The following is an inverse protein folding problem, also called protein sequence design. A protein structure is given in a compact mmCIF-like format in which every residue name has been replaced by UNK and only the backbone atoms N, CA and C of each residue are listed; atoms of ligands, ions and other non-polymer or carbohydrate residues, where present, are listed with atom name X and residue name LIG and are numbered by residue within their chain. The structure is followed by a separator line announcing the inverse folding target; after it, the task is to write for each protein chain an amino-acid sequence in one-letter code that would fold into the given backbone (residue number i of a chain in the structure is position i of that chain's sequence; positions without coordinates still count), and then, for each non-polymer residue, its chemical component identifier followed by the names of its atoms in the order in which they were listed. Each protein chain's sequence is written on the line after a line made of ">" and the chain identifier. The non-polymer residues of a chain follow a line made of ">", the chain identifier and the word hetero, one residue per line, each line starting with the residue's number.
data_IF_201459592424
#
_entry.id   IF_201459592424
#
_cell.length_a   1.000
_cell.length_b   1.000
_cell.length_c   1.000
_cell.angle_alpha   90.00
_cell.angle_beta   90.00
_cell.angle_gamma   90.00
#
_symmetry.space_group_name_H-M   'P 1'
#
loop_
_entity.id
_entity.type
_entity.pdbx_description
1 polymer ?
#
# COMPACT_ATOMS: atom_id res chain seq x y z
N UNK A 1 38.13 52.22 -17.43
CA UNK A 1 36.89 52.74 -17.23
C UNK A 1 35.87 51.22 -17.31
N UNK A 2 36.26 50.78 -16.06
CA UNK A 2 35.56 49.20 -16.23
C UNK A 2 34.55 49.66 -15.35
N UNK A 3 33.51 49.16 -15.82
CA UNK A 3 32.13 48.81 -15.09
C UNK A 3 31.63 47.77 -14.86
N UNK A 4 31.71 47.58 -13.24
CA UNK A 4 31.73 46.59 -12.23
C UNK A 4 30.08 45.73 -12.58
N UNK A 5 29.75 45.05 -13.11
CA UNK A 5 28.67 44.35 -12.67
C UNK A 5 28.06 43.90 -11.53
N UNK A 6 27.27 44.12 -10.88
CA UNK A 6 26.55 43.46 -9.68
C UNK A 6 26.16 42.16 -9.81
N UNK A 7 26.35 41.52 -8.55
CA UNK A 7 25.62 40.16 -8.69
C UNK A 7 24.12 40.25 -8.55
N UNK A 8 23.33 39.65 -9.43
CA UNK A 8 21.77 39.67 -9.34
C UNK A 8 21.56 38.57 -7.76
N UNK A 9 22.48 38.26 -7.25
CA UNK A 9 21.94 37.64 -5.82
C UNK A 9 21.55 38.97 -4.58
N UNK A 10 22.66 40.18 -4.54
CA UNK A 10 22.97 40.94 -3.73
C UNK A 10 21.69 41.92 -4.49
N UNK A 11 20.90 41.95 -5.28
CA UNK A 11 20.01 42.82 -5.49
C UNK A 11 18.52 42.09 -4.72
N UNK A 12 18.53 40.82 -4.55
CA UNK A 12 17.63 40.51 -4.16
C UNK A 12 17.37 40.27 -2.67
N UNK A 13 18.82 40.50 -1.87
CA UNK A 13 19.18 40.04 -0.27
C UNK A 13 18.80 42.27 -0.06
N UNK A 14 19.56 42.90 -1.07
CA UNK A 14 18.59 44.44 -0.56
C UNK A 14 17.28 44.63 -0.43
N UNK A 15 16.59 43.81 -1.60
CA UNK A 15 15.05 44.12 -1.61
C UNK A 15 14.45 43.27 -0.07
N UNK A 16 14.65 42.22 -0.04
CA UNK A 16 14.47 41.33 1.07
C UNK A 16 14.05 42.44 2.31
N UNK A 17 15.50 42.17 2.31
CA UNK A 17 16.36 43.33 3.87
C UNK A 17 15.42 44.63 3.89
N UNK A 18 15.13 45.76 2.82
CA UNK A 18 14.16 46.75 2.83
C UNK A 18 12.78 46.61 2.95
N UNK A 19 12.14 45.26 2.98
CA UNK A 19 10.49 44.49 3.40
C UNK A 19 10.59 44.77 4.45
N UNK A 20 11.45 44.02 5.19
CA UNK A 20 11.94 43.67 6.94
C UNK A 20 11.92 44.86 7.34
N UNK A 21 12.69 45.98 6.70
CA UNK A 21 12.57 47.01 7.69
C UNK A 21 11.95 47.56 7.89
N UNK A 22 10.57 48.28 6.93
CA UNK A 22 9.89 49.08 6.47
C UNK A 22 8.88 48.31 7.20
N UNK A 23 8.45 46.86 7.29
CA UNK A 23 7.59 46.07 9.09
C UNK A 23 8.23 46.41 10.05
N UNK A 24 9.54 46.50 10.35
CA UNK A 24 9.54 47.11 12.10
C UNK A 24 9.42 48.37 12.32
N UNK A 25 9.25 49.51 11.27
CA UNK A 25 8.63 50.66 11.54
C UNK A 25 7.09 51.38 11.96
N UNK A 26 6.63 50.09 11.60
CA UNK A 26 4.48 50.67 11.87
C UNK A 26 4.71 50.10 13.18
N UNK A 27 5.44 48.73 13.78
CA UNK A 27 5.47 48.40 15.22
C UNK A 27 5.29 49.24 16.45
N UNK A 28 6.13 50.57 16.56
CA UNK A 28 6.96 51.34 17.41
C UNK A 28 6.13 52.16 18.20
N UNK A 29 5.35 52.91 17.51
CA UNK A 29 3.84 53.87 17.77
C UNK A 29 3.05 53.88 18.25
N UNK A 30 2.87 53.07 19.71
CA UNK A 30 1.92 53.27 20.74
C UNK A 30 2.38 52.62 22.24
N UNK A 31 3.45 53.25 23.13
CA UNK A 31 3.63 53.07 23.99
C UNK A 31 3.11 53.79 25.20
N UNK A 32 2.38 54.37 25.72
CA UNK A 32 2.51 55.16 26.71
C UNK A 32 2.00 54.58 27.98
N UNK A 33 2.89 54.50 28.77
CA UNK A 33 2.49 54.33 30.49
C UNK A 33 1.95 53.23 31.26
N UNK A 34 2.10 52.17 31.86
CA UNK A 34 1.90 51.67 32.80
C UNK A 34 3.15 50.96 33.71
N UNK A 35 3.75 51.25 35.03
CA UNK A 35 4.52 50.60 35.70
C UNK A 35 4.04 49.57 36.48
N UNK A 36 4.62 48.19 36.03
CA UNK A 36 4.16 46.59 37.02
C UNK A 36 5.54 45.75 36.37
N UNK A 37 5.65 45.38 37.16
CA UNK A 37 6.93 44.32 37.66
C UNK A 37 6.29 42.86 37.10
N UNK A 38 7.19 42.63 36.26
CA UNK A 38 7.39 40.78 36.38
C UNK A 38 8.04 40.24 35.06
N UNK A 39 9.01 39.58 35.30
CA UNK A 39 9.77 38.77 34.18
C UNK A 39 8.75 37.87 33.23
N UNK A 40 9.06 37.69 32.13
CA UNK A 40 8.63 36.55 31.48
C UNK A 40 9.40 37.16 30.08
N UNK A 41 10.09 35.58 29.51
CA UNK A 41 11.00 35.76 28.80
C UNK A 41 10.29 36.05 27.06
N UNK A 42 11.01 36.51 26.62
CA UNK A 42 10.87 36.59 24.63
C UNK A 42 10.36 35.54 24.61
N UNK A 43 9.63 35.29 23.96
CA UNK A 43 9.05 33.84 23.17
C UNK A 43 7.21 34.35 22.88
N UNK A 44 7.48 35.22 21.74
CA UNK A 44 6.23 35.11 21.43
C UNK A 44 6.96 35.50 19.54
N UNK A 45 7.44 34.52 18.81
CA UNK A 45 7.45 34.49 17.21
C UNK A 45 5.87 34.51 17.06
N UNK A 46 5.20 35.64 16.75
CA UNK A 46 3.35 35.38 16.55
C UNK A 46 3.41 34.45 15.17
N UNK A 47 2.52 33.42 15.51
CA UNK A 47 2.36 32.64 14.94
C UNK A 47 1.29 32.92 14.25
N UNK A 48 1.51 33.65 13.49
CA UNK A 48 0.54 34.47 12.39
C UNK A 48 -0.71 33.24 11.96
N UNK A 49 -1.88 34.08 12.53
CA UNK A 49 -3.19 33.61 12.88
C UNK A 49 -3.52 32.62 11.19
N UNK A 50 -4.18 31.53 11.36
CA UNK A 50 -4.46 30.62 10.05
C UNK A 50 -5.52 31.71 9.21
N UNK A 51 -6.10 32.63 9.92
CA UNK A 51 -7.36 33.07 8.71
C UNK A 51 -6.38 34.29 8.45
N UNK A 52 -5.29 35.01 8.71
CA UNK A 52 -4.01 36.29 8.37
C UNK A 52 -3.50 35.42 7.11
N UNK A 53 -3.30 34.41 7.02
CA UNK A 53 -2.44 33.55 6.01
C UNK A 53 -3.36 33.35 4.83
N UNK A 54 -4.41 32.50 5.29
CA UNK A 54 -5.60 32.49 3.98
C UNK A 54 -6.26 33.70 3.54
N UNK A 55 -6.50 35.04 4.53
CA UNK A 55 -6.59 36.62 3.72
C UNK A 55 -5.72 36.58 2.87
N UNK A 56 -3.99 36.98 3.05
CA UNK A 56 -3.03 37.28 2.66
C UNK A 56 -3.22 36.60 1.45
N UNK A 57 -2.78 34.98 1.02
CA UNK A 57 -2.95 33.64 -0.01
C UNK A 57 -4.21 34.29 -1.07
N UNK A 58 -5.40 34.79 -0.86
CA UNK A 58 -6.38 35.15 -1.23
C UNK A 58 -6.13 36.23 -2.25
N UNK A 59 -5.66 37.09 -1.51
CA UNK A 59 -5.25 38.41 -2.20
C UNK A 59 -4.01 38.34 -3.21
N UNK A 60 -3.11 37.64 -2.49
CA UNK A 60 -2.09 37.20 -3.61
C UNK A 60 -1.77 35.98 -4.21
N UNK A 61 -3.07 35.39 -5.40
CA UNK A 61 -2.23 33.89 -5.41
C UNK A 61 -1.03 33.68 -6.29
N UNK A 62 -0.73 34.60 -6.82
CA UNK A 62 0.46 34.36 -7.54
C UNK A 62 1.51 33.46 -6.65
N UNK A 63 1.97 33.91 -5.41
CA UNK A 63 2.92 32.86 -4.32
C UNK A 63 2.64 31.83 -4.46
N UNK A 64 0.77 31.12 -4.83
CA UNK A 64 1.42 30.04 -4.93
C UNK A 64 1.34 29.07 -6.13
N UNK A 65 0.85 29.98 -7.32
CA UNK A 65 0.67 29.70 -8.67
C UNK A 65 1.92 30.05 -9.42
N UNK A 66 3.47 30.62 -8.76
CA UNK A 66 3.85 30.49 -9.43
C UNK A 66 5.27 30.44 -8.80
N UNK A 67 5.52 30.47 -7.62
CA UNK A 67 6.90 29.96 -6.78
C UNK A 67 6.37 28.41 -6.83
N UNK A 68 7.59 27.55 -7.31
CA UNK A 68 7.65 26.29 -7.59
C UNK A 68 7.93 25.44 -6.33
N UNK A 69 8.49 25.76 -5.70
CA UNK A 69 8.36 25.36 -4.25
C UNK A 69 7.04 24.86 -3.30
N UNK A 70 6.26 25.76 -3.38
CA UNK A 70 5.01 25.66 -2.79
C UNK A 70 4.42 25.24 -3.56
N UNK A 71 4.54 25.18 -5.28
CA UNK A 71 3.30 24.43 -5.61
C UNK A 71 3.83 22.89 -5.50
N UNK A 72 4.98 22.73 -5.09
CA UNK A 72 4.99 21.03 -5.36
C UNK A 72 5.04 20.71 -3.80
N UNK A 73 5.39 21.83 -2.65
CA UNK A 73 4.82 21.19 -1.51
C UNK A 73 3.43 21.11 -1.20
N UNK A 74 2.32 21.95 -1.99
CA UNK A 74 0.93 21.89 -2.30
C UNK A 74 0.89 19.97 -3.16
N UNK A 75 1.68 19.87 -4.33
CA UNK A 75 1.00 18.59 -4.75
C UNK A 75 1.77 17.61 -3.87
N UNK A 76 2.91 17.68 -3.35
CA UNK A 76 2.75 16.65 -2.67
C UNK A 76 2.15 16.55 -1.43
N UNK A 77 1.73 17.76 -0.79
CA UNK A 77 0.47 17.41 0.45
C UNK A 77 -1.04 16.94 0.19
N UNK A 78 -1.00 17.26 -1.60
CA UNK A 78 -2.39 16.64 -1.91
C UNK A 78 -2.46 15.11 -1.95
N UNK A 79 -1.00 15.10 -2.98
CA UNK A 79 -0.57 13.06 -3.20
C UNK A 79 -0.51 12.42 -1.66
N UNK A 80 -0.31 12.76 -0.73
CA UNK A 80 0.12 12.68 0.30
C UNK A 80 -1.77 11.90 0.88
N UNK A 81 -2.59 13.06 0.57
CA UNK A 81 -3.73 12.60 1.07
C UNK A 81 -4.72 12.09 0.21
N UNK A 82 -4.45 11.63 -0.63
CA UNK A 82 -5.25 10.68 -1.54
C UNK A 82 -4.27 9.20 -0.89
N UNK A 83 -3.30 9.61 -1.04
CA UNK A 83 -2.64 8.03 -0.71
C UNK A 83 -3.58 7.56 0.84
N UNK A 84 -3.48 8.42 1.89
CA UNK A 84 -3.91 8.24 3.38
C UNK A 84 -5.33 7.82 2.87
N UNK A 85 -6.25 8.50 2.22
CA UNK A 85 -7.42 8.23 2.13
C UNK A 85 -7.71 7.04 1.22
N UNK A 86 -7.21 6.77 0.22
CA UNK A 86 -7.16 5.16 -0.41
C UNK A 86 -6.61 4.14 0.55
N UNK A 87 -5.53 4.21 1.29
CA UNK A 87 -5.33 3.54 2.08
C UNK A 87 -6.53 2.83 3.18
N UNK A 88 -7.37 4.24 4.20
CA UNK A 88 -8.26 4.16 4.47
C UNK A 88 -9.53 3.29 3.62
N UNK A 89 -9.86 3.15 2.86
CA UNK A 89 -10.76 2.82 1.94
C UNK A 89 -10.53 1.23 1.85
N UNK A 90 -8.96 0.76 1.42
CA UNK A 90 -8.75 -0.39 1.17
C UNK A 90 -8.63 -1.18 2.93
N UNK A 91 -8.40 -0.67 3.88
CA UNK A 91 -8.80 -1.05 4.97
C UNK A 91 -10.07 -1.62 5.07
N UNK A 92 -10.85 -0.48 5.11
CA UNK A 92 -12.50 -1.22 5.01
C UNK A 92 -12.87 -2.12 4.18
N UNK A 93 -12.33 -2.14 3.19
CA UNK A 93 -12.58 -3.44 2.27
C UNK A 93 -12.18 -4.40 3.22
N UNK A 94 -11.03 -4.57 3.35
CA UNK A 94 -10.48 -5.43 4.16
C UNK A 94 -11.14 -5.82 5.35
N UNK A 95 -11.34 -5.07 6.19
CA UNK A 95 -12.42 -5.34 7.32
C UNK A 95 -13.75 -5.89 7.00
N UNK A 96 -14.49 -5.40 6.00
CA UNK A 96 -15.94 -5.69 5.24
C UNK A 96 -15.88 -7.24 4.41
N UNK A 97 -14.50 -7.86 4.86
CA UNK A 97 -14.08 -8.80 3.20
C UNK A 97 -13.51 -9.83 4.55
N UNK A 98 -13.45 -9.99 6.02
CA UNK A 98 -12.65 -10.06 6.86
C UNK A 98 -13.19 -11.72 6.94
N UNK A 99 -14.39 -11.98 6.53
CA UNK A 99 -15.11 -13.35 6.92
C UNK A 99 -14.50 -14.39 5.46
N UNK A 100 -14.53 -13.21 4.16
CA UNK A 100 -13.69 -14.42 3.31
C UNK A 100 -12.48 -14.65 3.53
N UNK A 101 -11.40 -14.03 4.06
CA UNK A 101 -9.98 -13.90 4.56
C UNK A 101 -10.06 -14.79 5.34
N UNK A 102 -10.85 -15.18 6.15
CA UNK A 102 -10.90 -16.01 6.76
C UNK A 102 -11.18 -17.63 6.83
N UNK A 103 -12.21 -17.68 6.14
CA UNK A 103 -12.73 -18.19 4.89
C UNK A 103 -12.34 -20.07 5.37
N UNK A 104 -12.73 -21.11 5.73
CA UNK A 104 -12.45 -22.45 5.13
C UNK A 104 -11.67 -22.79 3.86
N UNK A 105 -11.96 -22.16 2.89
CA UNK A 105 -11.84 -21.88 1.73
C UNK A 105 -10.54 -21.54 0.98
N UNK A 106 -10.27 -20.59 2.31
CA UNK A 106 -9.10 -19.65 2.12
C UNK A 106 -7.72 -19.89 2.36
N UNK A 107 -6.90 -20.80 1.32
CA UNK A 107 -5.70 -20.70 1.56
C UNK A 107 -4.97 -19.56 2.38
N UNK A 108 -3.98 -19.72 3.41
CA UNK A 108 -3.45 -19.26 3.42
C UNK A 108 -1.99 -19.65 4.86
N UNK A 109 -1.07 -19.38 4.87
CA UNK A 109 -0.06 -19.93 5.50
C UNK A 109 -0.11 -18.24 6.81
N UNK A 110 0.89 -19.29 7.86
CA UNK A 110 0.75 -18.21 8.94
C UNK A 110 0.31 -18.02 10.06
N UNK A 111 0.07 -17.26 10.96
CA UNK A 111 -1.03 -17.14 11.86
C UNK A 111 -1.59 -16.42 11.39
N UNK A 112 -3.51 -16.57 11.84
CA UNK A 112 -4.62 -15.23 11.68
C UNK A 112 -4.43 -14.04 12.48
N UNK A 113 -3.70 -14.33 13.41
CA UNK A 113 -3.40 -13.71 14.67
C UNK A 113 -1.85 -12.75 13.91
N UNK A 114 -1.45 -12.76 13.14
CA UNK A 114 -0.37 -12.45 13.06
C UNK A 114 -0.49 -10.78 12.84
N UNK A 115 0.45 -9.94 13.14
CA UNK A 115 0.51 -8.39 13.13
C UNK A 115 0.89 -7.43 11.25
N UNK A 116 1.05 -8.43 10.50
CA UNK A 116 0.75 -7.73 8.97
C UNK A 116 0.37 -9.41 8.11
N UNK A 117 -0.52 -8.96 7.13
CA UNK A 117 -1.04 -9.66 6.79
C UNK A 117 -0.87 -9.29 4.90
N UNK A 118 -0.41 -10.31 3.96
CA UNK A 118 0.25 -10.47 2.85
C UNK A 118 -0.93 -10.75 2.26
N UNK A 119 -1.58 -10.19 0.83
CA UNK A 119 -2.81 -11.20 -0.02
C UNK A 119 -1.92 -11.16 -1.62
N UNK A 120 -1.93 -11.99 -1.89
CA UNK A 120 -1.42 -12.78 -3.21
C UNK A 120 -2.58 -12.68 -3.91
N UNK A 121 -2.93 -11.83 -5.48
CA UNK A 121 -3.71 -12.35 -6.35
C UNK A 121 -3.16 -12.53 -7.60
N UNK A 122 -3.41 -13.43 -7.54
CA UNK A 122 -2.41 -14.71 -8.67
C UNK A 122 -3.03 -15.69 -9.56
N UNK A 123 -2.62 -16.07 -10.98
CA UNK A 123 -3.13 -17.12 -11.64
C UNK A 123 -2.32 -18.38 -12.23
N UNK A 124 -2.38 -19.65 -11.91
CA UNK A 124 -1.41 -20.51 -12.29
C UNK A 124 -1.20 -20.77 -13.44
N UNK A 125 -1.64 -19.88 -14.57
CA UNK A 125 -1.07 -19.90 -15.63
C UNK A 125 -0.50 -18.76 -16.01
N UNK A 126 -0.50 -17.78 -15.08
CA UNK A 126 0.07 -16.60 -14.87
C UNK A 126 1.81 -16.46 -14.78
N UNK A 127 2.33 -16.57 -16.12
CA UNK A 127 3.94 -16.37 -16.05
C UNK A 127 4.59 -15.35 -15.18
N UNK A 128 3.45 -14.16 -14.87
CA UNK A 128 4.59 -13.11 -13.73
C UNK A 128 4.43 -13.88 -12.45
N UNK A 129 3.51 -14.56 -12.09
CA UNK A 129 3.30 -15.30 -11.08
C UNK A 129 4.30 -16.21 -10.84
N UNK A 130 4.36 -17.09 -11.24
CA UNK A 130 4.98 -18.12 -11.78
C UNK A 130 6.96 -17.42 -11.26
N UNK A 131 7.27 -16.58 -11.60
CA UNK A 131 8.68 -15.87 -12.00
C UNK A 131 8.37 -15.27 -10.19
N UNK A 132 7.51 -14.60 -9.55
CA UNK A 132 7.61 -14.35 -8.36
C UNK A 132 7.13 -15.04 -6.81
N UNK A 133 6.90 -16.14 -7.16
CA UNK A 133 6.80 -17.43 -6.34
C UNK A 133 8.08 -17.41 -5.36
N UNK A 134 9.20 -17.97 -6.35
CA UNK A 134 10.79 -17.71 -5.46
C UNK A 134 10.57 -16.75 -4.50
N UNK A 135 10.69 -15.46 -4.47
CA UNK A 135 10.50 -14.64 -4.19
C UNK A 135 9.86 -14.82 -3.12
N UNK A 136 8.51 -15.05 -3.15
CA UNK A 136 7.10 -14.42 -1.87
C UNK A 136 7.83 -16.04 -0.91
N UNK A 137 8.13 -17.42 -1.63
CA UNK A 137 8.53 -18.28 -0.91
C UNK A 137 9.73 -18.04 0.31
N UNK A 138 10.44 -17.50 -0.32
CA UNK A 138 11.47 -17.10 0.75
C UNK A 138 10.98 -16.40 1.63
N UNK A 139 10.64 -14.91 1.24
CA UNK A 139 9.66 -13.83 2.34
C UNK A 139 9.44 -14.88 3.52
N UNK A 140 8.28 -15.37 2.99
CA UNK A 140 7.43 -16.59 3.82
C UNK A 140 8.41 -17.54 4.67
N UNK A 141 9.31 -17.79 4.09
CA UNK A 141 10.19 -18.70 5.09
C UNK A 141 11.07 -17.86 6.04
N UNK A 142 11.73 -16.62 5.77
CA UNK A 142 12.22 -15.87 6.24
C UNK A 142 11.50 -14.91 7.08
N UNK A 143 10.18 -14.36 7.62
CA UNK A 143 9.65 -13.71 8.30
C UNK A 143 8.41 -14.30 9.27
N UNK A 144 8.69 -13.85 10.48
CA UNK A 144 7.77 -14.74 11.37
C UNK A 144 6.95 -13.32 11.74
N UNK A 145 5.53 -14.07 12.44
CA UNK A 145 4.50 -12.75 12.23
C UNK A 145 3.80 -12.29 10.77
N UNK A 146 3.99 -13.13 10.21
CA UNK A 146 3.45 -12.62 8.40
C UNK A 146 2.69 -13.55 8.19
N UNK A 147 1.22 -13.37 7.98
CA UNK A 147 -0.13 -14.14 7.54
C UNK A 147 0.04 -13.54 5.78
N UNK A 148 0.01 -15.19 5.09
CA UNK A 148 -0.09 -14.60 3.62
C UNK A 148 -1.14 -15.19 2.96
N UNK A 149 -2.01 -14.58 2.44
CA UNK A 149 -3.68 -15.18 2.41
C UNK A 149 -3.33 -15.25 0.64
N UNK A 150 -3.61 -16.59 -0.03
CA UNK A 150 -3.68 -16.82 -1.69
C UNK A 150 -4.74 -16.60 -2.26
N UNK A 151 -4.93 -15.48 -2.72
CA UNK A 151 -6.07 -15.05 -3.74
C UNK A 151 -5.98 -15.50 -5.09
N UNK A 152 -6.81 -16.63 -4.96
CA UNK A 152 -6.61 -17.28 -6.45
C UNK A 152 -7.73 -16.42 -7.35
N UNK A 153 -7.31 -15.35 -8.70
CA UNK A 153 -7.89 -14.70 -9.13
C UNK A 153 -7.77 -15.46 -10.99
N UNK A 154 -8.25 -16.45 -11.15
CA UNK A 154 -8.47 -17.33 -12.56
C UNK A 154 -8.74 -16.40 -13.95
N UNK A 155 -7.79 -15.62 -14.28
CA UNK A 155 -7.99 -14.56 -15.39
C UNK A 155 -7.94 -15.25 -16.77
N UNK A 156 -6.94 -16.04 -16.60
CA UNK A 156 -6.44 -16.94 -18.44
C UNK A 156 -7.51 -17.89 -18.63
N UNK A 157 -8.67 -17.91 -18.63
CA UNK A 157 -9.68 -19.04 -18.93
C UNK A 157 -9.64 -20.33 -18.11
N UNK A 158 -10.50 -21.35 -18.86
CA UNK A 158 -11.06 -22.31 -18.13
C UNK A 158 -9.85 -23.10 -17.35
N UNK A 159 -8.32 -23.16 -17.98
CA UNK A 159 -6.91 -23.86 -17.46
C UNK A 159 -6.79 -23.04 -16.19
N UNK A 160 -7.39 -22.08 -15.98
CA UNK A 160 -6.63 -21.26 -14.70
C UNK A 160 -8.06 -21.52 -14.05
N UNK A 161 -9.32 -21.60 -13.96
CA UNK A 161 -10.12 -21.97 -13.42
C UNK A 161 -10.07 -23.79 -12.47
N UNK A 162 -9.94 -24.42 -13.71
CA UNK A 162 -9.48 -25.93 -12.99
C UNK A 162 -8.66 -25.93 -11.91
N UNK A 163 -7.67 -25.39 -12.50
CA UNK A 163 -6.12 -25.17 -11.55
C UNK A 163 -6.59 -24.86 -10.37
N UNK A 164 -7.33 -23.23 -10.33
CA UNK A 164 -7.85 -23.04 -9.14
C UNK A 164 -8.99 -23.73 -8.11
N UNK A 165 -9.68 -24.62 -8.80
CA UNK A 165 -10.39 -25.46 -8.13
C UNK A 165 -9.97 -26.55 -7.85
N UNK A 166 -9.18 -27.30 -8.34
CA UNK A 166 -8.29 -28.26 -7.62
C UNK A 166 -7.13 -27.56 -6.86
N UNK A 167 -6.92 -26.34 -7.04
CA UNK A 167 -6.10 -25.70 -5.66
C UNK A 167 -7.22 -25.90 -4.59
N UNK A 168 -7.90 -25.31 -4.66
CA UNK A 168 -8.98 -25.30 -3.61
C UNK A 168 -9.44 -26.30 -2.67
N UNK A 169 -9.33 -27.45 -3.54
CA UNK A 169 -9.82 -29.01 -3.36
C UNK A 169 -8.92 -29.40 -2.50
N UNK A 170 -7.21 -29.19 -2.79
CA UNK A 170 -6.16 -29.73 -2.17
C UNK A 170 -6.13 -28.67 -0.72
N UNK A 171 -6.78 -27.35 -0.64
CA UNK A 171 -6.44 -26.66 0.63
C UNK A 171 -7.38 -27.57 1.83
N UNK A 172 -8.61 -28.27 0.86
CA UNK A 172 -9.99 -28.97 2.24
C UNK A 172 -9.27 -30.00 2.42
N UNK A 173 -8.01 -30.96 1.42
CA UNK A 173 -7.15 -31.85 2.30
C UNK A 173 -5.98 -31.72 2.76
N UNK A 174 -5.49 -30.28 2.77
CA UNK A 174 -4.63 -29.62 4.02
C UNK A 174 -3.17 -30.27 3.11
N UNK A 175 -3.15 -30.39 1.84
CA UNK A 175 -2.31 -30.06 0.77
C UNK A 175 -2.39 -29.15 -0.10
N UNK A 176 -2.24 -27.44 0.06
CA UNK A 176 -2.02 -26.39 -0.44
C UNK A 176 -0.55 -26.53 -1.11
N UNK A 177 0.01 -26.10 -0.02
CA UNK A 177 1.22 -26.00 -0.30
C UNK A 177 1.97 -26.55 -1.05
N UNK A 178 1.99 -28.14 -0.83
CA UNK A 178 2.80 -28.85 -1.90
C UNK A 178 2.04 -28.79 -3.42
N UNK A 179 0.93 -29.02 -3.55
CA UNK A 179 0.29 -28.38 -4.96
C UNK A 179 -0.09 -27.11 -5.30
N UNK A 180 -0.02 -26.28 -4.70
CA UNK A 180 0.38 -24.64 -5.18
C UNK A 180 1.39 -24.89 -5.83
N UNK A 181 2.53 -25.41 -4.79
CA UNK A 181 4.37 -25.17 -4.98
C UNK A 181 3.90 -26.07 -6.43
N UNK A 182 4.11 -27.04 -6.77
CA UNK A 182 3.95 -27.96 -7.62
C UNK A 182 3.43 -27.22 -9.28
N UNK A 183 2.39 -26.57 -8.79
CA UNK A 183 1.75 -25.72 -9.82
C UNK A 183 2.46 -24.58 -10.69
N UNK A 184 2.99 -23.70 -9.28
CA UNK A 184 3.70 -22.38 -9.72
C UNK A 184 4.86 -23.08 -10.16
N UNK A 185 5.65 -23.78 -10.38
CA UNK A 185 6.79 -24.72 -10.66
C UNK A 185 6.54 -25.20 -12.18
N UNK A 186 5.51 -25.73 -12.34
CA UNK A 186 4.84 -26.21 -13.81
C UNK A 186 5.06 -25.59 -14.77
N UNK A 187 5.93 -25.64 -15.72
CA UNK A 187 6.23 -25.29 -17.23
C UNK A 187 5.49 -25.70 -18.32
N UNK A 188 4.07 -26.79 -18.02
CA UNK A 188 3.64 -26.84 -18.79
C UNK A 188 2.03 -26.21 -19.10
N UNK A 189 1.32 -26.51 -19.76
CA UNK A 189 -0.18 -26.26 -20.03
C UNK A 189 -0.80 -27.00 -18.31
N UNK A 190 -1.91 -26.44 -17.84
CA UNK A 190 -2.74 -26.83 -16.81
C UNK A 190 -3.88 -27.58 -16.90
N UNK A 191 -3.78 -28.87 -17.83
CA UNK A 191 -5.17 -28.96 -18.35
C UNK A 191 -5.47 -30.42 -17.07
N UNK A 192 -6.51 -30.73 -17.50
CA UNK A 192 -7.04 -31.91 -16.44
C UNK A 192 -6.08 -32.95 -16.46
N UNK A 193 -5.57 -33.36 -16.92
CA UNK A 193 -4.71 -34.76 -17.38
C UNK A 193 -3.32 -34.50 -16.09
N UNK A 194 -2.82 -33.19 -16.69
CA UNK A 194 -1.52 -32.31 -15.68
C UNK A 194 -1.76 -32.47 -14.22
N UNK A 195 -3.25 -31.32 -13.96
CA UNK A 195 -3.89 -31.43 -12.38
C UNK A 195 -3.72 -32.59 -11.60
N UNK A 196 -4.33 -34.06 -12.52
CA UNK A 196 -4.60 -35.07 -11.52
C UNK A 196 -3.23 -35.32 -11.32
N UNK A 197 -1.92 -35.72 -12.34
CA UNK A 197 -0.81 -35.99 -12.25
C UNK A 197 0.02 -35.35 -10.84
N UNK A 198 -0.33 -34.20 -11.25
CA UNK A 198 0.62 -33.44 -10.07
C UNK A 198 -0.35 -33.44 -9.10
N UNK A 199 -1.57 -33.78 -8.74
CA UNK A 199 -2.17 -34.10 -7.31
C UNK A 199 -1.85 -35.45 -6.92
N UNK A 200 -1.89 -36.43 -7.69
CA UNK A 200 -1.39 -38.11 -7.44
C UNK A 200 0.61 -37.52 -7.08
N UNK A 201 1.17 -36.83 -7.30
CA UNK A 201 2.48 -36.78 -6.98
C UNK A 201 2.65 -36.16 -5.55
N UNK A 202 1.86 -35.44 -5.18
CA UNK A 202 1.58 -34.74 -3.98
C UNK A 202 1.14 -35.58 -3.21
N UNK A 203 0.11 -36.48 -3.31
CA UNK A 203 -0.33 -37.69 -2.48
C UNK A 203 -1.68 -36.75 -2.20
N UNK A 204 -2.55 -36.69 -2.77
CA UNK A 204 -3.82 -35.90 -2.31
C UNK A 204 -4.87 -37.37 -3.16
N UNK A 205 -6.25 -37.64 -2.18
CA UNK A 205 -6.99 -38.30 -2.64
C UNK A 205 -7.85 -37.90 -4.13
N UNK A 206 -7.62 -38.91 -5.14
CA UNK A 206 -8.16 -38.26 -6.39
C UNK A 206 -9.59 -38.41 -6.59
N UNK A 207 -10.38 -39.09 -5.82
CA UNK A 207 -11.81 -39.17 -6.37
C UNK A 207 -12.51 -37.73 -5.14
N UNK A 208 -11.82 -37.71 -3.79
CA UNK A 208 -12.09 -36.53 -3.18
C UNK A 208 -11.86 -35.30 -3.82
N UNK A 209 -10.78 -34.73 -4.59
CA UNK A 209 -10.24 -34.14 -5.59
C UNK A 209 -11.03 -33.38 -6.40
N UNK A 210 -11.88 -35.01 -7.42
CA UNK A 210 -13.04 -34.50 -8.15
C UNK A 210 -13.79 -34.52 -7.58
N UNK A 211 -15.12 -34.34 -6.62
CA UNK A 211 -15.94 -34.18 -6.25
C UNK A 211 -15.93 -32.69 -5.46
N UNK A 212 -14.86 -32.88 -4.78
CA UNK A 212 -14.61 -30.72 -4.10
C UNK A 212 -13.98 -30.12 -5.57
N UNK A 213 -13.78 -30.43 -6.16
CA UNK A 213 -13.16 -29.48 -7.70
C UNK A 213 -14.93 -29.24 -8.23
N UNK A 214 -16.14 -30.18 -8.17
CA UNK A 214 -17.66 -29.99 -8.94
C UNK A 214 -18.24 -29.26 -7.87
N UNK A 215 -17.87 -29.07 -6.84
CA UNK A 215 -18.43 -28.15 -5.69
C UNK A 215 -19.08 -26.81 -6.46
N UNK A 216 -20.36 -26.69 -6.28
CA UNK A 216 -20.73 -25.11 -6.70
C UNK A 216 -19.97 -24.16 -5.65
N UNK A 217 -19.65 -24.45 -4.35
CA UNK A 217 -18.94 -23.58 -3.57
C UNK A 217 -17.95 -22.85 -3.76
N UNK A 218 -17.15 -23.60 -4.59
CA UNK A 218 -15.76 -22.93 -4.73
C UNK A 218 -15.83 -22.31 -5.84
N UNK A 219 -16.89 -22.11 -6.76
CA UNK A 219 -17.20 -20.83 -7.99
C UNK A 219 -17.44 -20.03 -7.40
N UNK A 220 -18.42 -19.94 -6.06
CA UNK A 220 -18.96 -19.19 -5.46
C UNK A 220 -18.03 -18.02 -4.70
N UNK A 221 -17.13 -18.88 -4.12
CA UNK A 221 -15.88 -18.67 -3.46
C UNK A 221 -14.64 -17.65 -4.27
N UNK A 222 -14.64 -18.29 -5.71
CA UNK A 222 -13.74 -17.50 -6.96
C UNK A 222 -14.17 -16.16 -7.00
N UNK A 223 -15.36 -16.37 -7.09
CA UNK A 223 -16.12 -14.91 -7.76
C UNK A 223 -15.97 -14.18 -6.53
N UNK A 224 -16.36 -14.57 -5.10
CA UNK A 224 -16.26 -13.66 -3.60
C UNK A 224 -14.32 -12.95 -3.85
N UNK A 225 -13.42 -13.55 -3.89
CA UNK A 225 -12.27 -13.38 -4.35
C UNK A 225 -11.68 -12.37 -5.36
N UNK A 226 -12.55 -12.58 -6.55
CA UNK A 226 -12.81 -11.90 -7.55
C UNK A 226 -13.05 -10.31 -6.65
N UNK A 227 -14.25 -10.12 -7.07
CA UNK A 227 -14.98 -9.03 -6.34
C UNK A 227 -14.04 -8.47 -5.17
N UNK A 228 -13.39 -9.09 -4.44
CA UNK A 228 -12.57 -8.51 -3.51
C UNK A 228 -11.33 -8.20 -3.77
N UNK A 229 -10.93 -8.52 -4.98
CA UNK A 229 -9.43 -8.01 -5.89
C UNK A 229 -9.69 -6.77 -6.69
N UNK A 230 -11.04 -6.39 -7.27
CA UNK A 230 -11.70 -5.58 -7.76
C UNK A 230 -12.19 -4.49 -6.82
N UNK A 231 -12.60 -4.43 -5.50
CA UNK A 231 -12.49 -3.29 -4.63
C UNK A 231 -11.70 -3.03 -3.86
N UNK A 232 -10.34 -3.88 -3.54
CA UNK A 232 -8.96 -3.06 -3.64
C UNK A 232 -8.55 -2.59 -4.69
N UNK A 233 -8.50 -2.68 -6.28
CA UNK A 233 -8.03 -1.81 -7.02
C UNK A 233 -6.98 -2.59 -7.90
N UNK A 234 -7.23 -3.96 -7.74
CA UNK A 234 -6.34 -5.06 -8.54
C UNK A 234 -6.93 -5.00 -9.89
N UNK A 235 -5.68 -5.06 -11.06
CA UNK A 235 -6.05 -4.82 -12.41
C UNK A 235 -5.48 -5.83 -12.83
N UNK A 236 -4.95 -6.73 -12.24
CA UNK A 236 -4.45 -8.18 -13.12
C UNK A 236 -3.73 -8.89 -12.02
N UNK A 237 -2.79 -9.79 -12.40
CA UNK A 237 -2.02 -10.63 -11.50
C UNK A 237 -0.42 -10.65 -12.33
N UNK A 238 0.60 -11.06 -11.12
CA UNK A 238 0.54 -11.01 -10.25
C UNK A 238 0.14 -10.08 -9.23
N UNK A 239 -0.54 -9.27 -8.05
CA UNK A 239 -0.90 -8.30 -7.54
C UNK A 239 -0.89 -9.07 -5.96
N UNK A 240 -0.08 -7.67 -4.99
CA UNK A 240 0.27 -8.24 -3.64
C UNK A 240 -0.26 -6.88 -2.88
N UNK A 241 -0.80 -7.22 -1.83
CA UNK A 241 -1.45 -6.07 -0.67
C UNK A 241 -0.98 -6.46 0.69
N UNK A 242 -0.46 -5.90 0.85
CA UNK A 242 0.73 -5.76 2.27
C UNK A 242 0.37 -4.69 3.16
N UNK A 243 -1.01 -5.16 4.14
CA UNK A 243 -1.36 -4.36 5.19
C UNK A 243 -2.60 -3.45 4.53
N UNK A 244 -2.60 -2.32 4.30
CA UNK A 244 -3.33 -1.14 3.53
C UNK A 244 -2.54 -0.74 2.30
N UNK A 245 -1.09 -0.99 1.90
CA UNK A 245 -0.79 -0.49 1.14
C UNK A 245 -1.64 -0.49 -0.12
N UNK A 246 -1.53 0.30 -1.86
CA UNK A 246 -1.95 0.13 -2.98
C UNK A 246 -1.28 -1.16 -3.44
N UNK A 247 -2.21 -1.69 -4.15
CA UNK A 247 -1.84 -3.60 -5.07
C UNK A 247 -0.41 -2.79 -5.60
N UNK A 248 0.29 -3.81 -5.88
CA UNK A 248 1.46 -3.76 -6.70
C UNK A 248 1.72 -4.75 -7.11
N UNK A 249 2.48 -4.66 -8.24
CA UNK A 249 2.91 -6.10 -8.95
C UNK A 249 3.93 -7.08 -8.82
N UNK A 250 4.38 -7.93 -9.51
CA UNK A 250 5.53 -8.44 -9.03
C UNK A 250 6.40 -8.21 -8.17
N UNK A 251 6.72 -8.51 -7.08
CA UNK A 251 7.97 -7.70 -6.53
C UNK A 251 9.43 -9.07 -6.18
N UNK A 252 9.99 -8.44 -6.07
CA UNK A 252 11.44 -9.11 -5.79
C UNK A 252 11.63 -9.52 -3.78
N UNK A 253 12.25 -10.12 -3.30
CA UNK A 253 12.18 -10.36 -2.45
C UNK A 253 12.67 -9.46 -0.94
N UNK A 254 13.48 -8.44 -1.51
CA UNK A 254 14.26 -7.21 -0.48
C UNK A 254 12.70 -6.62 -0.63
N UNK A 255 12.34 -5.95 -1.96
CA UNK A 255 11.35 -4.94 -1.71
C UNK A 255 9.81 -5.72 -1.17
N UNK A 256 9.40 -6.68 -1.05
CA UNK A 256 8.29 -7.14 -0.20
C UNK A 256 8.75 -7.33 1.04
N UNK A 257 10.12 -7.82 1.70
CA UNK A 257 10.64 -7.05 2.65
C UNK A 257 10.44 -5.90 3.80
N UNK A 258 10.68 -5.08 2.91
CA UNK A 258 10.92 -4.17 2.70
C UNK A 258 9.50 -3.44 3.21
N UNK A 259 8.23 -3.61 2.10
CA UNK A 259 7.22 -3.40 2.62
C UNK A 259 6.50 -3.61 3.84
N UNK A 260 6.63 -5.30 4.36
CA UNK A 260 6.09 -5.74 5.27
C UNK A 260 6.77 -4.96 6.46
N UNK A 261 8.15 -4.81 6.59
CA UNK A 261 8.88 -4.22 7.38
C UNK A 261 7.70 -2.92 7.94
N UNK A 262 7.93 -2.23 6.66
CA UNK A 262 6.87 -0.81 6.65
C UNK A 262 5.65 -0.65 7.47
N UNK A 263 5.09 -1.88 7.01
CA UNK A 263 3.71 -1.87 7.22
C UNK A 263 3.49 -2.29 8.99
N UNK A 264 4.55 -3.59 9.09
CA UNK A 264 4.27 -3.76 11.12
C UNK A 264 4.81 -1.81 11.66
N UNK A 265 5.66 -1.36 11.24
CA UNK A 265 6.33 -0.02 11.82
C UNK A 265 5.00 1.27 11.86
N UNK A 266 3.93 0.75 10.92
CA UNK A 266 2.65 1.59 10.77
C UNK A 266 1.43 0.66 12.25
N UNK A 267 1.42 -0.62 11.56
CA UNK A 267 0.93 -0.95 13.02
C UNK A 267 0.91 -0.87 14.77
N UNK A 268 2.09 -1.03 14.91
CA UNK A 268 2.96 -0.81 16.22
C UNK A 268 2.97 0.44 16.37
N UNK A 269 2.95 1.87 15.53
CA UNK A 269 2.96 3.23 16.01
C UNK A 269 1.25 2.83 16.02
N UNK A 270 0.08 2.77 15.36
CA UNK A 270 -1.01 3.05 15.57
C UNK A 270 -1.64 2.27 17.11
N UNK A 271 -0.90 1.20 16.99
CA UNK A 271 -1.59 0.39 18.71
C UNK A 271 -0.94 1.63 19.93
N UNK A 272 0.48 2.07 19.79
CA UNK A 272 0.85 3.10 20.53
C UNK A 272 -0.07 4.33 21.00
N UNK A 273 -0.93 5.31 20.69
CA UNK A 273 -1.91 6.12 20.46
C UNK A 273 -3.06 5.52 21.07
#
# INVERSE_FOLDING_TARGET
>A
MEAESLNPDEEVAGRVCKVLQNLLVLAVGLIGAACGNSDSGLTSTEAMDRESVREYLLVHPEIVLDDPEISDAIRRARLSREQDRAAVARRTVLETHADLLTSPLTPSSGDVGSTVMLIEFFDYQCLPCKASNPDLNQVRAATEDLRIVYGQLPIYGSHSIMAARAAIAAHRQGRFDAFHDALMNSNTRLDMDSIYATAAEVGLDLEKLRDDMRDPVVLEYLEEVRLLAEALGVTGTPAFIIGDAAPSGGMAADELSAEIARQRAQSDRALSQ
#
